data_IF_563661619285
#
_entry.id   IF_563661619285
#
_cell.length_a   1.000
_cell.length_b   1.000
_cell.length_c   1.000
_cell.angle_alpha   90.00
_cell.angle_beta   90.00
_cell.angle_gamma   90.00
#
_symmetry.space_group_name_H-M   'P 1'
#
loop_
_entity.id
_entity.type
_entity.pdbx_description
1 polymer ?
#
# COMPACT_ATOMS: atom_id res chain seq x y z
N UNK A 1 -8.68 34.07 4.20
CA UNK A 1 -7.43 32.87 4.35
C UNK A 1 -7.77 31.49 4.38
N UNK A 2 -6.96 31.33 3.33
CA UNK A 2 -6.93 29.91 2.47
C UNK A 2 -6.28 29.04 3.98
N UNK A 3 -6.99 28.31 4.15
CA UNK A 3 -6.29 26.96 5.65
C UNK A 3 -4.99 26.24 4.37
N UNK A 4 -3.84 26.88 4.35
CA UNK A 4 -3.16 26.14 4.32
C UNK A 4 -3.04 24.55 4.33
N UNK A 5 -3.64 24.17 3.57
CA UNK A 5 -3.94 22.05 3.45
C UNK A 5 -2.26 21.64 3.74
N UNK A 6 -1.67 21.28 4.69
CA UNK A 6 -0.43 20.33 5.07
C UNK A 6 0.07 19.51 4.33
N UNK A 7 0.78 19.51 3.74
CA UNK A 7 1.70 18.37 2.53
C UNK A 7 0.96 17.39 2.74
N UNK A 8 1.36 16.41 4.29
CA UNK A 8 0.73 15.49 4.35
C UNK A 8 -0.80 14.85 4.45
N UNK A 9 -1.50 16.44 4.55
CA UNK A 9 -3.16 16.01 4.02
C UNK A 9 -3.24 15.88 2.64
N UNK A 10 -2.64 16.56 2.01
CA UNK A 10 -2.95 16.37 0.36
C UNK A 10 -1.88 15.30 -0.09
N UNK A 11 -1.21 14.21 0.32
CA UNK A 11 -0.71 13.17 0.01
C UNK A 11 -1.57 12.51 0.85
N UNK A 12 -2.27 12.46 1.60
CA UNK A 12 -3.57 11.22 2.31
C UNK A 12 -4.57 11.72 1.36
N UNK A 13 -5.23 12.83 1.18
CA UNK A 13 -6.60 13.26 0.08
C UNK A 13 -6.29 12.31 -1.48
N UNK A 14 -5.04 12.88 -1.87
CA UNK A 14 -4.86 12.12 -3.18
C UNK A 14 -4.48 10.75 -3.07
N UNK A 15 -4.05 9.99 -1.94
CA UNK A 15 -4.03 8.16 -2.00
C UNK A 15 -5.70 8.08 -1.60
N UNK A 16 -6.29 8.71 -1.26
CA UNK A 16 -7.88 8.17 -0.88
C UNK A 16 -8.51 8.26 -2.73
N UNK A 17 -8.36 9.67 -3.02
CA UNK A 17 -8.95 9.67 -4.31
C UNK A 17 -8.68 8.86 -5.26
N UNK A 18 -7.03 8.15 -5.39
CA UNK A 18 -6.97 7.10 -6.30
C UNK A 18 -7.21 5.74 -5.48
N UNK A 19 -7.22 5.41 -4.24
CA UNK A 19 -6.62 4.10 -3.96
C UNK A 19 -8.57 3.90 -3.17
N UNK A 20 -9.15 4.30 -2.96
CA UNK A 20 -10.55 4.11 -2.04
C UNK A 20 -11.22 3.18 -3.06
N UNK A 21 -11.48 3.00 -4.09
CA UNK A 21 -12.28 2.66 -5.06
C UNK A 21 -11.59 1.35 -6.07
N UNK A 22 -10.12 1.49 -5.75
CA UNK A 22 -9.15 0.33 -5.50
C UNK A 22 -9.87 -1.50 -5.32
N UNK A 23 -10.12 -2.12 -6.46
CA UNK A 23 -10.92 -3.80 -6.27
C UNK A 23 -9.95 -4.27 -5.32
N UNK A 24 -8.62 -3.97 -5.22
CA UNK A 24 -7.85 -5.22 -4.00
C UNK A 24 -7.70 -3.94 -2.61
N UNK A 25 -6.43 -4.46 -1.40
CA UNK A 25 -6.07 -3.34 -0.78
C UNK A 25 -5.00 -2.70 -0.91
N UNK A 26 -4.91 -1.49 -0.76
CA UNK A 26 -4.01 -0.44 -0.80
C UNK A 26 -3.70 0.28 0.52
N UNK A 27 -2.59 0.19 0.79
CA UNK A 27 -1.69 1.27 1.72
C UNK A 27 -0.22 2.35 1.49
N UNK A 28 -1.03 3.50 1.79
CA UNK A 28 0.27 4.56 1.93
C UNK A 28 1.19 4.35 3.44
N UNK A 29 2.29 4.04 3.20
CA UNK A 29 2.90 3.48 4.21
C UNK A 29 4.26 4.27 4.02
N UNK A 30 5.29 4.41 5.42
CA UNK A 30 6.41 5.25 5.29
C UNK A 30 7.57 4.25 5.56
N UNK A 31 9.13 4.83 5.71
CA UNK A 31 10.28 4.17 5.39
C UNK A 31 10.46 3.27 6.83
N UNK A 32 9.55 3.36 8.02
CA UNK A 32 9.34 2.65 9.40
C UNK A 32 8.49 1.57 9.09
N UNK A 33 7.90 1.63 8.04
CA UNK A 33 6.58 0.56 7.95
C UNK A 33 5.43 0.90 8.48
N UNK A 34 5.13 2.11 8.98
CA UNK A 34 4.22 2.74 9.88
C UNK A 34 2.94 3.22 8.56
N UNK A 35 2.03 2.55 8.61
CA UNK A 35 0.68 2.98 7.63
C UNK A 35 0.00 4.47 8.24
N UNK A 36 0.23 4.77 6.85
CA UNK A 36 -0.13 6.53 7.05
C UNK A 36 -1.82 6.88 6.95
N UNK A 37 -2.03 5.69 5.59
CA UNK A 37 -3.54 5.63 5.17
C UNK A 37 -3.58 4.42 4.88
N UNK A 38 -5.09 3.80 4.22
CA UNK A 38 -5.59 2.89 4.08
C UNK A 38 -7.28 2.86 3.56
N UNK A 39 -7.09 2.30 2.61
CA UNK A 39 -8.52 2.21 1.74
C UNK A 39 -9.10 1.25 2.50
N UNK A 40 -10.28 1.46 2.23
CA UNK A 40 -11.24 0.31 2.96
C UNK A 40 -11.16 -1.13 3.06
N UNK A 41 -10.86 -1.85 1.96
CA UNK A 41 -10.50 -3.01 2.22
C UNK A 41 -9.24 -3.89 2.62
N UNK A 42 -8.46 -2.55 2.94
CA UNK A 42 -6.81 -2.99 3.77
C UNK A 42 -7.11 -2.78 5.22
N UNK A 43 -8.13 -1.63 5.23
CA UNK A 43 -8.76 -1.64 6.87
C UNK A 43 -9.53 -2.66 7.37
N UNK A 44 -10.68 -3.23 6.61
CA UNK A 44 -10.96 -4.56 7.08
C UNK A 44 -10.66 -5.79 7.11
N UNK A 45 -8.69 -5.56 6.78
CA UNK A 45 -8.23 -6.54 7.09
C UNK A 45 -6.64 -6.66 8.04
N UNK A 46 -7.47 -5.31 8.84
CA UNK A 46 -6.67 -5.17 10.49
C UNK A 46 -5.36 -4.39 9.92
N UNK A 47 -4.90 -3.63 8.65
CA UNK A 47 -4.54 -2.75 7.96
C UNK A 47 -4.95 -1.00 8.38
N UNK A 48 -4.98 -0.43 9.23
CA UNK A 48 -5.51 0.46 9.77
C UNK A 48 -3.99 1.51 10.01
N UNK A 49 -4.30 2.94 10.05
CA UNK A 49 -3.20 3.79 10.27
C UNK A 49 -2.76 4.05 11.90
N UNK A 50 -1.28 3.98 11.72
CA UNK A 50 -0.32 4.21 13.05
C UNK A 50 0.21 2.58 13.07
N UNK A 51 -0.51 1.83 12.71
CA UNK A 51 0.09 -0.06 12.75
C UNK A 51 1.37 0.05 11.88
N UNK A 52 2.29 -0.85 12.39
CA UNK A 52 3.41 -1.21 11.60
C UNK A 52 2.82 -2.50 11.09
N UNK A 53 3.21 -2.14 9.49
CA UNK A 53 2.25 -3.84 8.62
C UNK A 53 2.50 -4.94 8.87
N UNK A 54 4.25 -5.40 9.22
CA UNK A 54 3.94 -6.67 9.45
C UNK A 54 3.82 -7.20 11.16
N UNK A 55 3.44 -6.54 11.71
CA UNK A 55 2.45 -6.64 13.09
C UNK A 55 1.21 -7.12 12.72
N UNK A 56 0.28 -7.30 11.46
CA UNK A 56 -0.89 -7.41 10.82
C UNK A 56 -0.71 -9.18 9.99
N UNK A 57 -0.96 -9.64 10.73
CA UNK A 57 -1.53 -11.32 10.74
C UNK A 57 0.01 -11.88 11.14
N UNK A 58 0.07 -13.39 10.64
CA UNK A 58 1.46 -13.75 11.23
C UNK A 58 2.81 -12.89 10.29
N UNK A 59 4.03 -13.45 10.96
CA UNK A 59 5.08 -12.66 10.16
C UNK A 59 5.39 -13.83 8.70
N UNK A 60 4.99 -14.72 8.47
CA UNK A 60 5.22 -15.83 7.45
C UNK A 60 4.20 -15.07 6.09
N UNK A 61 3.02 -14.01 6.32
CA UNK A 61 2.59 -13.27 5.34
C UNK A 61 3.39 -12.31 5.10
N UNK A 62 4.52 -11.60 5.89
CA UNK A 62 5.54 -10.75 5.10
C UNK A 62 7.04 -11.32 5.10
N UNK A 63 7.20 -12.53 4.43
CA UNK A 63 8.59 -13.13 4.22
C UNK A 63 8.79 -12.51 2.43
N UNK A 64 9.79 -12.02 2.61
CA UNK A 64 10.14 -11.30 1.55
C UNK A 64 9.20 -10.01 1.26
N UNK A 65 8.86 -9.32 1.98
CA UNK A 65 8.47 -8.11 1.61
C UNK A 65 9.52 -7.48 0.69
N UNK A 66 9.31 -6.52 -0.42
CA UNK A 66 10.07 -5.52 -1.28
C UNK A 66 9.87 -4.55 -0.68
N UNK A 67 9.47 -3.71 0.43
CA UNK A 67 9.11 -2.46 0.60
C UNK A 67 10.81 -1.62 0.97
N UNK A 68 11.77 -2.03 1.97
CA UNK A 68 13.08 -1.59 1.64
C UNK A 68 14.02 -1.99 0.09
N UNK A 69 13.77 -3.06 -1.10
CA UNK A 69 14.19 -2.59 -2.26
C UNK A 69 13.39 -1.52 -2.39
N UNK A 70 12.24 -1.14 -2.58
CA UNK A 70 11.36 -0.37 -3.63
C UNK A 70 12.17 1.23 -2.66
N UNK A 71 12.29 0.88 -1.93
CA UNK A 71 12.44 2.40 -1.03
C UNK A 71 14.39 2.82 -1.64
N UNK A 72 15.28 1.53 -1.54
CA UNK A 72 16.58 1.79 -1.66
C UNK A 72 16.71 2.15 -3.05
N UNK A 73 15.68 1.38 -4.17
CA UNK A 73 16.29 1.01 -5.34
C UNK A 73 15.10 2.27 -6.04
N UNK A 74 14.02 2.94 -5.52
CA UNK A 74 13.02 4.15 -5.87
C UNK A 74 12.55 3.24 -7.13
N UNK A 75 12.68 1.90 -7.23
CA UNK A 75 11.64 1.65 -8.85
C UNK A 75 10.32 0.53 -7.85
N UNK A 76 9.44 0.78 -8.57
CA UNK A 76 8.29 -0.06 -8.69
C UNK A 76 8.37 -1.71 -8.56
N UNK A 77 7.67 -2.42 -7.31
CA UNK A 77 8.30 -4.15 -7.41
C UNK A 77 6.89 -4.42 -7.70
N UNK A 78 6.65 -6.09 -8.31
CA UNK A 78 5.32 -6.58 -7.87
C UNK A 78 5.94 -8.29 -7.91
N UNK A 79 5.06 -8.93 -7.30
CA UNK A 79 5.17 -10.19 -6.99
C UNK A 79 4.05 -11.28 -7.00
N UNK A 80 4.34 -12.13 -7.76
CA UNK A 80 2.71 -13.08 -7.44
C UNK A 80 3.33 -14.53 -6.20
N UNK A 81 3.67 -14.32 -5.63
CA UNK A 81 3.85 -15.21 -4.77
C UNK A 81 2.88 -15.96 -4.09
N UNK A 82 1.78 -15.67 -3.98
CA UNK A 82 0.07 -15.94 -3.75
C UNK A 82 -0.51 -16.38 -5.44
N UNK A 83 -1.03 -17.55 -5.38
CA UNK A 83 -1.64 -18.09 -7.02
C UNK A 83 -2.87 -16.91 -7.10
N UNK A 84 -3.48 -16.27 -6.37
CA UNK A 84 -4.95 -15.90 -6.34
C UNK A 84 -4.43 -14.28 -6.52
N UNK A 85 -3.16 -13.83 -6.21
CA UNK A 85 -3.01 -12.37 -6.24
C UNK A 85 -1.43 -11.85 -6.46
N UNK A 86 -1.90 -10.80 -7.26
CA UNK A 86 -0.41 -9.57 -7.43
C UNK A 86 -0.66 -8.75 -6.08
N UNK A 87 1.06 -8.86 -5.72
CA UNK A 87 1.48 -7.87 -4.54
C UNK A 87 1.71 -6.69 -5.48
N UNK A 88 2.18 -5.49 -4.89
CA UNK A 88 3.09 -4.35 -5.50
C UNK A 88 3.53 -3.35 -3.90
N UNK A 89 4.70 -3.03 -4.51
CA UNK A 89 5.36 -2.04 -4.00
C UNK A 89 5.44 -0.57 -4.65
N UNK A 90 4.89 0.69 -4.77
CA UNK A 90 4.88 1.59 -5.36
C UNK A 90 5.47 2.74 -4.53
N UNK A 91 6.73 3.60 -5.02
CA UNK A 91 7.66 4.36 -4.49
C UNK A 91 6.41 5.96 -4.95
N UNK A 92 6.26 6.62 -3.82
CA UNK A 92 5.71 7.72 -4.20
C UNK A 92 6.48 8.65 -4.83
N UNK A 93 6.29 9.05 -6.00
CA UNK A 93 7.37 10.27 -6.30
C UNK A 93 7.39 11.75 -5.91
N UNK A 94 8.76 11.64 -5.65
CA UNK A 94 8.72 13.20 -4.82
C UNK A 94 9.31 13.05 -3.37
N UNK A 95 8.59 11.93 -2.69
CA UNK A 95 8.76 11.21 -1.80
C UNK A 95 9.32 9.89 -1.08
N UNK A 96 10.39 10.44 -0.47
CA UNK A 96 11.58 9.01 -0.83
C UNK A 96 11.27 8.16 0.59
N UNK A 97 10.68 8.43 1.49
CA UNK A 97 10.68 7.82 2.40
C UNK A 97 8.88 7.25 2.28
N UNK A 98 8.04 7.15 1.06
CA UNK A 98 6.70 6.85 1.22
C UNK A 98 6.79 5.70 0.15
N UNK A 99 5.43 5.00 0.38
CA UNK A 99 5.37 3.85 -1.04
C UNK A 99 4.11 3.44 -0.83
N UNK A 100 3.18 3.11 -1.84
CA UNK A 100 2.07 2.17 -1.51
C UNK A 100 2.09 0.93 -1.57
N UNK A 101 1.79 0.17 -0.62
CA UNK A 101 1.91 -1.50 -0.92
C UNK A 101 0.18 -1.83 -0.90
N UNK A 102 0.13 -2.74 -2.29
CA UNK A 102 -1.35 -2.65 -2.67
C UNK A 102 -1.05 -4.29 -3.02
N UNK A 103 -2.52 -5.17 -2.89
CA UNK A 103 -2.63 -6.29 -3.73
C UNK A 103 -3.54 -6.20 -4.24
N UNK A 104 -3.91 -7.39 -5.43
CA UNK A 104 -5.18 -7.11 -6.15
C UNK A 104 -5.14 -8.47 -6.42
N UNK A 105 -6.61 -9.17 -5.84
CA UNK A 105 -7.20 -10.02 -6.67
C UNK A 105 -6.99 -10.55 -7.93
N UNK A 106 -7.03 -11.54 -8.58
CA UNK A 106 -6.78 -12.68 -9.54
C UNK A 106 -7.91 -12.57 -10.34
N UNK A 107 -8.48 -12.02 -11.13
CA UNK A 107 -10.18 -12.67 -11.32
C UNK A 107 -10.14 -13.89 -11.75
N UNK A 108 -11.32 -14.62 -11.87
CA UNK A 108 -10.91 -15.83 -12.39
C UNK A 108 -11.58 -15.56 -13.74
N UNK A 109 -10.61 -16.36 -14.87
CA UNK A 109 -11.45 -16.64 -16.04
C UNK A 109 -12.94 -16.76 -16.60
N UNK A 110 -13.58 -15.67 -16.89
CA UNK A 110 -14.73 -16.12 -17.39
C UNK A 110 -14.84 -16.91 -18.52
N UNK A 111 -15.29 -17.97 -18.03
CA UNK A 111 -15.63 -18.64 -19.44
C UNK A 111 -16.53 -18.73 -20.72
N UNK A 112 -16.59 -17.83 -21.77
CA UNK A 112 -17.31 -17.37 -22.21
C UNK A 112 -18.06 -18.49 -22.92
#
# INVERSE_FOLDING_TARGET
>A
MSEEINENDKIILAFHLMWDSFPGSARLINSRHIIIASNKTAEENGFTEGVICARVGSPELHKGCMANHTLKTRTAQTDRKLDDRIRGWLPLEGYDDLFVHFTLPIPKKINE
#
